data_IF_292012583379
#
_entry.id   IF_292012583379
#
_cell.length_a   1.000
_cell.length_b   1.000
_cell.length_c   1.000
_cell.angle_alpha   90.00
_cell.angle_beta   90.00
_cell.angle_gamma   90.00
#
_symmetry.space_group_name_H-M   'P 1'
#
loop_
_entity.id
_entity.type
_entity.pdbx_description
1 polymer ?
#
# COMPACT_ATOMS: atom_id res chain seq x y z
N UNK A 1 -28.68 8.72 -15.44
CA UNK A 1 -28.76 7.44 -15.77
C UNK A 1 -28.37 6.41 -14.48
N UNK A 2 -29.39 6.10 -13.96
CA UNK A 2 -29.15 4.93 -12.68
C UNK A 2 -27.91 4.12 -13.62
N UNK A 3 -26.82 3.61 -13.64
CA UNK A 3 -25.72 2.81 -13.66
C UNK A 3 -26.32 1.68 -12.26
N UNK A 4 -26.57 0.31 -12.51
CA UNK A 4 -26.91 -0.54 -11.85
C UNK A 4 -25.78 -0.52 -10.36
N UNK A 5 -26.64 -0.79 -9.37
CA UNK A 5 -25.39 -0.81 -8.07
C UNK A 5 -25.71 -2.12 -7.18
N UNK A 6 -24.53 -3.17 -8.65
CA UNK A 6 -24.25 -4.27 -7.46
C UNK A 6 -22.41 -3.78 -7.74
N UNK A 7 -21.96 -2.99 -6.96
CA UNK A 7 -20.42 -3.44 -6.48
C UNK A 7 -20.44 -5.00 -5.68
N UNK A 8 -19.92 -5.78 -5.65
CA UNK A 8 -19.85 -6.94 -5.17
C UNK A 8 -18.64 -7.78 -4.38
N UNK A 9 -18.57 -7.97 -3.17
CA UNK A 9 -17.51 -8.84 -2.43
C UNK A 9 -17.51 -10.12 -3.51
N UNK A 10 -15.75 -9.90 -3.62
CA UNK A 10 -15.66 -10.93 -4.62
C UNK A 10 -14.55 -11.70 -3.56
N UNK A 11 -14.26 -13.08 -4.64
CA UNK A 11 -12.95 -13.56 -4.16
C UNK A 11 -11.34 -13.68 -4.86
N UNK A 12 -11.09 -12.67 -4.07
CA UNK A 12 -9.28 -12.95 -4.59
C UNK A 12 -8.53 -13.91 -4.50
N UNK A 13 -7.06 -13.40 -5.54
CA UNK A 13 -6.36 -14.94 -5.15
C UNK A 13 -5.09 -13.89 -4.54
N UNK A 14 -4.81 -13.67 -3.49
CA UNK A 14 -3.90 -13.09 -2.79
C UNK A 14 -2.35 -13.98 -2.51
N UNK A 15 -1.53 -13.03 -2.80
CA UNK A 15 -0.22 -13.51 -2.69
C UNK A 15 0.77 -12.97 -1.53
N UNK A 16 0.82 -14.13 -0.56
CA UNK A 16 1.39 -13.46 0.88
C UNK A 16 2.86 -14.20 0.83
N UNK A 17 3.05 -13.62 -0.48
CA UNK A 17 4.78 -13.60 -0.37
C UNK A 17 5.60 -12.71 0.54
N UNK A 18 7.25 -14.00 0.78
CA UNK A 18 8.12 -13.27 1.35
C UNK A 18 9.21 -13.49 0.53
N UNK A 19 10.00 -12.11 0.69
CA UNK A 19 11.06 -12.94 -0.91
C UNK A 19 12.39 -13.32 -0.08
N UNK A 20 12.41 -13.28 1.02
CA UNK A 20 13.50 -14.21 1.90
C UNK A 20 12.69 -15.64 1.88
N UNK A 21 12.04 -15.71 2.83
CA UNK A 21 11.29 -16.91 3.20
C UNK A 21 10.93 -18.24 1.81
N UNK A 22 10.22 -17.53 0.84
CA UNK A 22 10.21 -18.34 0.05
C UNK A 22 11.40 -18.73 -1.38
N UNK A 23 12.81 -18.24 -0.92
CA UNK A 23 14.08 -18.44 -1.55
C UNK A 23 14.72 -19.38 -0.76
N UNK A 24 14.46 -19.83 0.48
CA UNK A 24 15.30 -20.83 1.87
C UNK A 24 14.81 -22.55 1.45
N UNK A 25 15.80 -23.21 1.30
CA UNK A 25 15.56 -24.70 1.93
C UNK A 25 15.34 -25.71 0.28
N UNK A 26 15.18 -26.78 0.75
CA UNK A 26 15.00 -27.68 -0.66
C UNK A 26 13.44 -27.38 -1.93
N UNK A 27 13.97 -27.73 -2.54
CA UNK A 27 12.69 -27.47 -3.82
C UNK A 27 11.06 -27.55 -3.15
N UNK A 28 11.11 -28.14 -2.46
CA UNK A 28 10.13 -29.56 -1.62
C UNK A 28 9.51 -28.32 -0.91
N UNK A 29 10.42 -27.74 -0.02
CA UNK A 29 10.26 -26.89 1.23
C UNK A 29 9.44 -25.29 0.06
N UNK A 30 10.33 -24.88 -0.56
CA UNK A 30 9.86 -23.78 -1.54
C UNK A 30 8.53 -23.74 -2.08
N UNK A 31 8.28 -25.64 -2.85
CA UNK A 31 6.85 -25.68 -3.09
C UNK A 31 5.66 -25.61 -2.58
N UNK A 32 5.86 -26.09 -0.96
CA UNK A 32 4.98 -25.96 0.64
C UNK A 32 4.47 -24.90 0.24
N UNK A 33 6.01 -23.71 0.62
CA UNK A 33 5.68 -22.66 0.90
C UNK A 33 5.19 -21.86 -0.42
N UNK A 34 4.95 -22.22 -1.36
CA UNK A 34 4.30 -21.53 -2.73
C UNK A 34 3.02 -21.69 -2.34
N UNK A 35 2.53 -22.80 -2.07
CA UNK A 35 1.06 -23.59 -2.27
C UNK A 35 0.53 -23.04 -0.69
N UNK A 36 1.26 -23.28 0.40
CA UNK A 36 0.47 -21.95 1.68
C UNK A 36 0.42 -20.47 1.32
N UNK A 37 1.02 -20.26 0.82
CA UNK A 37 0.75 -18.75 0.75
C UNK A 37 0.79 -17.71 -0.35
N UNK A 38 0.73 -18.84 -2.18
CA UNK A 38 0.38 -17.95 -2.72
C UNK A 38 -0.83 -18.26 -3.57
N UNK A 39 -1.16 -17.48 -4.53
CA UNK A 39 -2.73 -17.24 -4.79
C UNK A 39 -3.56 -17.53 -3.73
N UNK A 40 -3.80 -17.50 -2.89
CA UNK A 40 -4.99 -17.89 -1.44
C UNK A 40 -6.10 -17.27 -2.17
N UNK A 41 -7.15 -18.18 -1.92
CA UNK A 41 -8.47 -17.51 -2.54
C UNK A 41 -8.90 -16.70 -1.39
N UNK A 42 -9.24 -15.19 -1.30
CA UNK A 42 -9.49 -14.50 -0.21
C UNK A 42 -11.06 -13.51 -0.43
N UNK A 43 -11.87 -13.65 0.61
CA UNK A 43 -12.83 -12.82 0.48
C UNK A 43 -12.51 -11.45 0.57
N UNK A 44 -12.98 -10.43 -0.90
CA UNK A 44 -12.23 -8.88 -0.86
C UNK A 44 -13.70 -8.11 -0.77
N UNK A 45 -13.57 -7.48 0.04
CA UNK A 45 -15.16 -6.81 -0.12
C UNK A 45 -15.60 -5.45 -0.51
N UNK A 46 -16.34 -4.95 -0.59
CA UNK A 46 -16.32 -3.33 -1.57
C UNK A 46 -16.35 -2.79 -0.14
N UNK A 47 -15.09 -1.99 0.04
CA UNK A 47 -15.49 -0.95 1.24
C UNK A 47 -16.27 0.09 0.71
N UNK A 48 -17.07 0.44 -0.75
CA UNK A 48 -17.66 1.60 -0.80
C UNK A 48 -18.88 1.14 0.15
N UNK A 49 -19.66 0.49 -0.22
CA UNK A 49 -20.72 -0.27 0.57
C UNK A 49 -20.85 0.54 2.30
N UNK A 50 -19.24 -0.28 2.67
CA UNK A 50 -19.62 -0.65 3.99
C UNK A 50 -18.62 0.69 4.66
N UNK A 51 -17.60 0.99 3.86
CA UNK A 51 -17.38 2.60 4.82
C UNK A 51 -17.52 4.16 4.26
N UNK A 52 -18.00 4.04 2.83
CA UNK A 52 -18.30 4.94 1.97
C UNK A 52 -17.16 5.91 0.98
N UNK A 53 -17.44 6.85 0.69
CA UNK A 53 -16.60 7.80 -0.01
C UNK A 53 -16.98 8.89 0.39
N UNK A 54 -15.72 9.50 1.28
CA UNK A 54 -15.39 10.70 1.86
C UNK A 54 -15.69 11.51 0.60
N UNK A 55 -16.92 12.45 0.49
CA UNK A 55 -17.09 13.68 0.00
C UNK A 55 -16.45 14.97 -0.13
N UNK A 56 -15.64 15.18 0.87
CA UNK A 56 -14.96 16.13 1.04
C UNK A 56 -13.34 15.86 2.01
N UNK A 57 -12.61 16.02 1.54
CA UNK A 57 -11.19 15.79 3.18
C UNK A 57 -11.64 16.49 4.01
N UNK A 58 -11.81 15.54 5.39
CA UNK A 58 -12.28 16.19 6.42
C UNK A 58 -10.71 15.67 7.44
N UNK A 59 -10.91 15.80 8.57
CA UNK A 59 -9.49 15.17 9.51
C UNK A 59 -10.00 13.48 9.83
N UNK A 60 -9.48 12.82 9.39
CA UNK A 60 -8.98 11.22 9.01
C UNK A 60 -8.34 10.56 10.07
N UNK A 61 -7.68 11.70 11.36
CA UNK A 61 -6.40 11.41 11.79
C UNK A 61 -6.66 9.85 12.88
N UNK A 62 -7.88 9.39 13.23
CA UNK A 62 -7.75 8.40 13.76
C UNK A 62 -8.72 6.97 13.26
N UNK A 63 -8.97 7.31 12.03
CA UNK A 63 -8.91 6.15 11.14
C UNK A 63 -7.75 5.85 10.51
N UNK A 64 -6.41 6.44 10.06
CA UNK A 64 -5.56 6.71 9.69
C UNK A 64 -4.53 6.14 10.66
N UNK A 65 -4.27 6.75 11.75
CA UNK A 65 -3.74 6.59 12.84
C UNK A 65 -4.03 5.28 13.37
N UNK A 66 -4.82 5.05 13.95
CA UNK A 66 -5.46 4.48 14.80
C UNK A 66 -6.69 3.20 14.58
N UNK A 67 -7.27 3.57 13.34
CA UNK A 67 -7.96 2.51 12.84
C UNK A 67 -7.92 1.61 11.80
N UNK A 68 -8.72 1.21 10.78
CA UNK A 68 -8.39 0.40 9.54
C UNK A 68 -7.29 0.66 9.23
N UNK A 69 -6.81 2.19 8.72
CA UNK A 69 -5.59 2.64 8.20
C UNK A 69 -5.73 2.78 6.56
N UNK A 70 -7.14 2.96 6.16
CA UNK A 70 -7.73 3.76 4.54
C UNK A 70 -8.87 3.72 4.72
N UNK A 71 -9.01 4.86 3.74
CA UNK A 71 -10.37 5.52 2.94
C UNK A 71 -9.94 5.97 1.72
N UNK A 72 -11.37 6.11 1.03
CA UNK A 72 -11.66 6.70 -0.43
C UNK A 72 -12.18 7.66 -0.07
N UNK A 73 -11.18 9.11 -0.48
CA UNK A 73 -11.58 10.49 -0.40
C UNK A 73 -11.79 10.88 -2.05
N UNK A 74 -13.20 11.46 -2.15
CA UNK A 74 -13.29 12.42 -3.63
C UNK A 74 -12.57 13.57 -3.21
N UNK A 75 -11.32 13.90 -4.25
CA UNK A 75 -9.99 14.29 -4.40
C UNK A 75 -9.94 14.83 -5.94
N UNK A 76 -10.68 15.49 -6.64
CA UNK A 76 -10.12 16.00 -7.82
C UNK A 76 -9.07 16.47 -8.20
N UNK A 77 -9.00 16.52 -9.28
CA UNK A 77 -7.18 17.08 -9.92
C UNK A 77 -7.26 17.79 -11.00
N UNK A 78 -5.78 18.54 -10.96
CA UNK A 78 -6.27 19.60 -11.98
C UNK A 78 -5.14 19.06 -13.52
N UNK A 79 -4.61 17.74 -12.86
CA UNK A 79 -3.30 16.64 -13.91
C UNK A 79 -4.50 16.77 -15.30
N UNK A 80 -3.23 16.64 -16.46
CA UNK A 80 -4.44 16.59 -17.71
C UNK A 80 -3.11 15.34 -18.37
N UNK A 81 -2.06 15.19 -18.31
CA UNK A 81 -1.44 14.09 -18.78
C UNK A 81 -0.25 13.53 -17.65
N UNK A 82 -0.81 12.10 -16.77
CA UNK A 82 -0.21 11.57 -16.47
C UNK A 82 1.12 11.01 -16.07
N UNK A 83 1.72 10.84 -17.53
CA UNK A 83 2.79 10.49 -18.25
C UNK A 83 4.06 11.68 -17.98
N UNK A 84 3.29 12.74 -18.04
CA UNK A 84 4.53 13.85 -18.07
C UNK A 84 4.71 14.16 -16.33
N UNK A 85 6.07 13.76 -16.04
CA UNK A 85 6.23 13.52 -14.79
C UNK A 85 6.60 15.00 -14.37
N UNK A 86 6.71 16.18 -14.68
CA UNK A 86 7.10 17.44 -14.56
C UNK A 86 5.75 18.42 -14.17
N UNK A 87 4.69 18.04 -14.49
CA UNK A 87 2.83 17.96 -14.22
C UNK A 87 2.90 17.37 -13.35
N UNK A 88 2.88 15.98 -12.97
CA UNK A 88 2.83 15.13 -11.92
C UNK A 88 4.00 16.04 -10.82
N UNK A 89 4.85 16.36 -10.77
CA UNK A 89 5.33 17.07 -9.74
C UNK A 89 5.07 18.50 -9.46
N UNK A 90 4.67 19.45 -10.29
CA UNK A 90 4.49 20.91 -10.11
C UNK A 90 2.56 20.74 -9.71
N UNK A 91 1.83 19.47 -9.94
CA UNK A 91 0.30 19.71 -9.72
C UNK A 91 0.20 18.60 -8.70
N UNK A 92 0.56 17.32 -8.95
CA UNK A 92 -0.54 16.70 -7.95
C UNK A 92 -0.15 16.55 -6.73
N UNK A 93 1.71 16.80 -6.44
CA UNK A 93 2.68 16.50 -5.34
C UNK A 93 1.98 17.71 -4.32
N UNK A 94 0.89 18.44 -5.13
CA UNK A 94 0.96 19.97 -4.14
C UNK A 94 -0.49 19.58 -3.71
N UNK A 95 -1.39 19.44 -4.47
CA UNK A 95 -2.73 18.52 -4.47
C UNK A 95 -3.02 17.44 -3.58
N UNK A 96 -1.60 16.70 -3.41
CA UNK A 96 -1.33 15.40 -2.63
C UNK A 96 -1.24 15.44 -1.13
N UNK A 97 -0.63 16.77 -1.02
CA UNK A 97 0.26 17.61 0.26
C UNK A 97 -1.02 18.14 0.91
N UNK A 98 -1.69 18.56 0.41
CA UNK A 98 -2.88 19.36 0.40
C UNK A 98 -4.24 18.86 1.22
N UNK A 99 -4.32 17.73 0.23
CA UNK A 99 -5.39 16.69 0.65
C UNK A 99 -4.93 16.21 2.14
N UNK A 100 -3.32 15.45 2.55
CA UNK A 100 -2.65 15.02 3.76
C UNK A 100 -2.72 16.21 4.84
N UNK A 101 -2.38 17.30 4.57
CA UNK A 101 -3.06 17.94 5.34
C UNK A 101 -4.13 18.54 5.91
N UNK A 102 -5.17 18.19 5.61
CA UNK A 102 -6.79 18.21 5.51
C UNK A 102 -7.29 17.24 6.23
N UNK A 103 -6.77 15.99 5.67
CA UNK A 103 -6.43 14.03 6.50
C UNK A 103 -6.15 14.03 7.72
N UNK A 104 -4.90 14.89 8.00
CA UNK A 104 -4.02 15.05 8.90
C UNK A 104 -3.97 16.52 9.67
N UNK A 105 -4.97 17.12 10.18
CA UNK A 105 -4.48 18.81 10.40
C UNK A 105 -3.65 18.74 11.55
N UNK A 106 -3.04 17.66 11.94
CA UNK A 106 -1.82 17.87 13.33
C UNK A 106 -0.56 17.63 12.87
N UNK A 107 -0.78 16.82 11.96
CA UNK A 107 0.46 15.98 11.68
C UNK A 107 1.57 17.17 10.76
N UNK A 108 2.69 16.82 10.84
CA UNK A 108 3.96 18.24 10.10
C UNK A 108 3.75 17.12 8.58
N UNK A 109 3.20 17.68 7.68
CA UNK A 109 3.27 17.03 6.25
C UNK A 109 4.46 17.71 5.27
N UNK A 110 5.62 17.08 5.17
CA UNK A 110 6.69 17.33 4.42
C UNK A 110 6.27 17.36 3.29
N UNK A 111 6.89 17.89 2.29
CA UNK A 111 6.97 17.97 0.57
C UNK A 111 7.28 16.25 -0.31
N UNK A 112 6.32 16.35 -0.78
CA UNK A 112 6.25 14.88 -2.04
C UNK A 112 7.60 15.01 -2.65
N UNK A 113 8.34 14.50 -2.66
CA UNK A 113 9.54 14.28 -3.42
C UNK A 113 9.58 13.53 -4.48
N UNK A 114 9.16 11.82 -4.73
CA UNK A 114 8.75 11.36 -5.47
C UNK A 114 7.54 10.33 -5.55
N UNK A 115 7.37 9.63 -6.88
CA UNK A 115 6.31 8.95 -7.44
C UNK A 115 6.91 7.67 -7.81
N UNK A 116 5.71 6.85 -7.95
CA UNK A 116 6.03 5.32 -8.20
C UNK A 116 4.47 5.25 -9.66
N UNK A 117 4.97 5.04 -10.64
CA UNK A 117 4.03 4.66 -11.54
C UNK A 117 4.18 3.16 -12.24
N UNK A 118 2.95 2.69 -11.90
CA UNK A 118 2.38 1.74 -12.38
C UNK A 118 1.99 1.13 -13.62
N UNK A 119 2.07 0.17 -14.41
CA UNK A 119 1.57 -0.27 -15.63
C UNK A 119 2.05 -1.81 -15.56
N UNK A 120 0.65 -2.37 -16.19
CA UNK A 120 0.67 -3.51 -16.43
C UNK A 120 1.74 -4.29 -17.88
N UNK A 121 2.40 -3.30 -18.47
CA UNK A 121 2.92 -3.63 -19.17
C UNK A 121 4.25 -3.78 -19.44
N UNK A 122 4.77 -2.68 -18.27
CA UNK A 122 6.11 -3.11 -17.39
C UNK A 122 6.22 -4.29 -16.34
N UNK A 123 7.35 -4.90 -16.75
CA UNK A 123 7.72 -6.42 -16.46
C UNK A 123 8.86 -6.30 -14.87
N UNK A 124 9.65 -5.27 -15.14
CA UNK A 124 10.62 -5.14 -14.67
C UNK A 124 10.56 -3.62 -13.58
N UNK A 125 10.84 -3.33 -12.60
CA UNK A 125 11.50 -2.01 -11.68
C UNK A 125 12.30 -1.47 -12.69
N UNK A 126 11.99 -0.15 -12.90
CA UNK A 126 13.69 0.78 -13.37
C UNK A 126 13.06 2.30 -12.64
N UNK A 127 14.37 2.92 -13.04
CA UNK A 127 14.04 4.00 -12.58
C UNK A 127 14.46 4.96 -13.77
N UNK A 128 13.78 6.17 -13.77
CA UNK A 128 14.22 7.42 -14.62
C UNK A 128 13.78 8.57 -14.14
N UNK A 129 14.71 9.28 -13.92
CA UNK A 129 14.39 11.11 -13.32
C UNK A 129 13.88 10.70 -12.28
N UNK A 130 14.53 10.15 -11.37
CA UNK A 130 13.99 9.65 -9.50
C UNK A 130 12.28 9.22 -9.64
N UNK A 131 12.08 8.69 -10.47
CA UNK A 131 10.68 8.14 -10.61
C UNK A 131 10.74 6.29 -10.78
N UNK A 132 10.06 6.02 -10.11
CA UNK A 132 10.24 4.46 -9.90
C UNK A 132 9.08 3.98 -11.17
N UNK A 133 9.19 3.08 -12.00
CA UNK A 133 8.20 2.62 -13.00
C UNK A 133 8.34 1.07 -12.19
N UNK A 134 6.81 0.48 -12.65
CA UNK A 134 7.30 -0.67 -12.71
C UNK A 134 5.97 -2.05 -12.48
N UNK A 135 5.76 -2.77 -12.25
CA UNK A 135 4.36 -4.05 -12.44
C UNK A 135 3.65 -3.66 -11.46
N UNK A 136 2.71 -3.95 -11.83
CA UNK A 136 1.43 -3.57 -10.21
C UNK A 136 1.85 -4.48 -9.07
N UNK A 137 1.80 -3.95 -7.99
CA UNK A 137 2.10 -4.77 -6.79
C UNK A 137 1.22 -6.12 -7.01
N UNK A 138 1.98 -7.52 -6.47
CA UNK A 138 1.17 -8.29 -6.83
C UNK A 138 1.10 -9.49 -5.78
N UNK A 139 2.09 -8.71 -4.58
CA UNK A 139 2.56 -9.69 -3.18
C UNK A 139 1.92 -8.42 -1.60
N UNK A 140 1.19 -8.71 -0.80
CA UNK A 140 0.64 -8.28 -0.17
C UNK A 140 2.22 -8.13 1.14
N UNK A 141 1.93 -6.65 1.04
CA UNK A 141 3.19 -6.16 2.62
C UNK A 141 2.86 -4.98 2.61
N UNK A 142 3.63 -4.55 3.47
CA UNK A 142 3.76 -2.81 3.68
C UNK A 142 5.29 -2.41 3.40
N UNK A 143 4.97 -1.47 2.71
CA UNK A 143 6.51 -1.04 2.30
C UNK A 143 7.79 -0.88 3.15
N UNK A 144 7.34 -0.37 4.58
CA UNK A 144 8.45 -0.18 5.34
C UNK A 144 8.19 -0.85 6.56
N UNK A 145 9.10 -0.99 7.23
CA UNK A 145 9.24 -1.69 8.54
C UNK A 145 10.56 -1.50 9.95
N UNK A 146 10.28 -1.69 10.27
CA UNK A 146 11.36 -1.72 11.75
C UNK A 146 12.37 -3.35 11.76
N UNK A 147 13.67 -3.08 12.09
CA UNK A 147 14.91 -4.22 12.43
C UNK A 147 14.00 -4.87 13.59
N UNK A 148 14.03 -6.21 13.58
CA UNK A 148 13.72 -7.00 14.93
C UNK A 148 15.14 -7.50 15.38
N UNK A 149 14.95 -7.82 16.61
CA UNK A 149 16.32 -8.64 17.42
C UNK A 149 16.54 -9.62 16.71
N UNK A 150 16.66 -10.75 16.78
CA UNK A 150 17.06 -12.36 16.20
C UNK A 150 16.08 -12.99 16.71
N UNK A 151 15.24 -12.95 17.67
CA UNK A 151 14.18 -13.75 18.59
C UNK A 151 13.10 -12.79 18.23
N UNK A 152 12.64 -11.85 17.39
CA UNK A 152 11.35 -11.24 16.68
C UNK A 152 10.63 -10.62 17.55
N UNK A 153 10.99 -10.30 18.98
CA UNK A 153 10.46 -9.97 19.82
C UNK A 153 10.32 -8.45 20.66
N UNK A 154 11.56 -7.79 20.03
CA UNK A 154 12.03 -6.47 19.95
C UNK A 154 12.34 -5.44 19.09
N UNK A 155 11.96 -4.06 18.91
CA UNK A 155 13.09 -3.33 17.75
C UNK A 155 14.54 -3.44 18.39
N UNK A 156 14.92 -3.80 17.28
CA UNK A 156 16.61 -3.30 17.37
C UNK A 156 17.02 -2.01 16.73
N UNK A 157 16.74 -1.40 15.36
CA UNK A 157 16.62 -0.16 14.94
C UNK A 157 15.29 -0.11 14.46
N UNK A 158 14.69 1.06 14.15
CA UNK A 158 13.55 1.48 14.07
C UNK A 158 14.01 2.27 12.35
N UNK A 159 13.02 1.72 11.70
CA UNK A 159 13.21 2.59 10.48
C UNK A 159 13.13 3.96 9.87
N UNK A 160 12.61 5.04 11.21
CA UNK A 160 13.24 6.19 11.23
C UNK A 160 14.73 6.48 11.73
N UNK A 161 15.18 5.44 12.19
CA UNK A 161 16.74 5.81 12.27
C UNK A 161 17.63 5.48 11.22
N UNK A 162 17.27 4.22 10.60
CA UNK A 162 18.04 3.87 9.24
C UNK A 162 17.74 4.80 8.23
N UNK A 163 16.41 5.34 8.45
CA UNK A 163 16.10 6.83 7.07
C UNK A 163 16.87 8.24 7.66
N UNK A 164 17.56 8.12 8.88
CA UNK A 164 18.06 9.66 9.00
C UNK A 164 16.50 10.60 9.37
N UNK A 165 15.14 9.87 9.42
CA UNK A 165 14.43 10.90 9.86
C UNK A 165 13.95 11.28 11.51
N UNK A 166 13.50 12.33 11.76
CA UNK A 166 12.70 12.00 13.21
C UNK A 166 12.51 11.15 14.19
N UNK A 167 12.71 10.91 15.38
CA UNK A 167 12.92 10.03 16.07
C UNK A 167 12.00 10.17 17.46
N UNK A 168 11.97 12.20 17.52
CA UNK A 168 11.34 12.35 18.72
C UNK A 168 9.45 12.56 18.45
N UNK A 169 9.10 11.54 17.47
CA UNK A 169 7.66 12.25 17.58
C UNK A 169 7.39 10.62 16.57
N UNK A 170 5.99 9.95 16.62
CA UNK A 170 5.71 9.31 15.85
C UNK A 170 5.61 9.97 13.98
N UNK A 171 5.93 9.03 13.41
CA UNK A 171 5.90 8.99 11.46
C UNK A 171 4.63 8.34 11.43
N UNK A 172 3.85 8.63 10.04
CA UNK A 172 2.89 7.76 9.57
C UNK A 172 3.63 7.49 7.82
N UNK A 173 3.75 6.90 7.83
CA UNK A 173 3.67 6.37 6.25
C UNK A 173 2.64 6.43 5.51
N UNK A 174 2.47 7.13 4.69
CA UNK A 174 0.94 7.01 4.00
C UNK A 174 1.42 7.21 2.55
N UNK A 175 0.68 5.87 2.00
CA UNK A 175 0.44 5.78 0.64
C UNK A 175 -0.78 6.35 0.07
N UNK A 176 -0.64 7.47 -1.04
CA UNK A 176 -1.82 8.12 -2.11
C UNK A 176 -1.40 7.23 -3.50
N UNK A 177 -3.37 6.37 -3.60
CA UNK A 177 -2.73 5.48 -4.34
C UNK A 177 -4.13 6.27 -5.47
N UNK A 178 -3.79 6.50 -7.11
CA UNK A 178 -4.79 6.99 -7.54
C UNK A 178 -5.00 6.33 -9.33
N UNK A 179 -6.01 5.85 -9.35
CA UNK A 179 -6.27 5.82 -10.97
C UNK A 179 -5.71 6.76 -11.88
N UNK A 180 -5.30 6.29 -12.97
CA UNK A 180 -4.63 7.59 -13.75
C UNK A 180 -5.31 6.70 -14.97
N UNK A 181 -6.28 5.88 -15.24
CA UNK A 181 -7.20 5.35 -16.66
C UNK A 181 -8.40 6.06 -16.51
N UNK A 182 -8.73 6.34 -18.11
CA UNK A 182 -9.75 7.17 -18.27
C UNK A 182 -11.26 6.20 -17.30
N UNK A 183 -11.30 4.91 -17.78
CA UNK A 183 -12.03 3.96 -16.71
C UNK A 183 -11.73 3.27 -15.48
N UNK A 184 -12.68 2.72 -14.99
CA UNK A 184 -12.56 2.05 -13.30
C UNK A 184 -11.93 0.94 -13.59
N UNK A 185 -10.43 1.08 -12.65
CA UNK A 185 -9.76 -0.08 -12.32
C UNK A 185 -10.12 -1.12 -12.12
N UNK A 186 -10.32 -2.20 -13.42
CA UNK A 186 -11.15 -3.72 -13.38
C UNK A 186 -10.61 -4.95 -13.68
N UNK A 187 -9.16 -4.37 -13.65
CA UNK A 187 -7.66 -5.28 -13.53
C UNK A 187 -6.76 -4.85 -12.64
N UNK A 188 -6.65 -5.93 -11.60
CA UNK A 188 -5.30 -5.49 -10.41
C UNK A 188 -5.95 -4.22 -9.40
N UNK A 189 -7.63 -4.29 -9.17
CA UNK A 189 -7.63 -3.54 -8.19
C UNK A 189 -7.09 -3.57 -6.48
N UNK A 190 -6.89 -2.20 -6.01
CA UNK A 190 -5.85 -2.04 -5.05
C UNK A 190 -6.72 -2.66 -4.16
N UNK A 191 -6.55 -4.06 -3.63
CA UNK A 191 -6.51 -4.66 -2.11
C UNK A 191 -5.84 -4.09 -1.06
N UNK A 192 -6.50 -3.73 0.06
CA UNK A 192 -6.24 -3.19 1.36
C UNK A 192 -6.91 -3.96 2.73
N UNK A 193 -5.71 -4.04 3.59
CA UNK A 193 -6.66 -4.93 4.92
C UNK A 193 -6.84 -4.19 6.04
N UNK A 194 -7.46 -4.30 6.42
CA UNK A 194 -8.03 -3.33 7.30
C UNK A 194 -7.13 -3.95 8.92
N UNK A 195 -6.13 -2.66 9.27
CA UNK A 195 -4.81 -2.77 10.27
C UNK A 195 -5.43 -3.59 11.80
N UNK A 196 -6.87 -3.13 11.94
CA UNK A 196 -7.28 -3.92 12.95
C UNK A 196 -7.75 -4.92 12.68
N UNK A 197 -7.10 -6.04 12.10
CA UNK A 197 -7.58 -7.43 12.06
C UNK A 197 -6.68 -8.20 11.73
N UNK A 198 -5.61 -7.49 11.69
CA UNK A 198 -4.26 -8.31 11.82
C UNK A 198 -3.60 -8.46 12.97
N UNK A 199 -3.33 -10.23 12.99
CA UNK A 199 -2.41 -10.75 14.21
C UNK A 199 -1.34 -10.14 13.92
N UNK A 200 -0.30 -10.00 14.98
CA UNK A 200 1.14 -9.55 14.81
C UNK A 200 1.73 -10.68 14.78
N UNK A 201 1.30 -12.14 15.56
CA UNK A 201 1.80 -13.07 14.93
C UNK A 201 1.92 -13.26 13.27
N UNK A 202 0.78 -12.57 12.69
CA UNK A 202 0.92 -13.01 11.44
C UNK A 202 2.15 -12.48 10.54
N UNK A 203 2.92 -10.97 11.14
CA UNK A 203 3.92 -10.43 10.72
C UNK A 203 5.14 -10.86 10.69
N UNK A 204 5.88 -10.74 9.53
CA UNK A 204 7.12 -11.14 9.25
C UNK A 204 8.00 -9.98 8.45
N UNK A 205 9.01 -9.92 8.98
CA UNK A 205 9.92 -8.68 9.09
C UNK A 205 11.21 -9.24 8.17
N UNK A 206 11.59 -8.88 7.13
CA UNK A 206 11.88 -9.49 6.00
C UNK A 206 12.77 -8.07 5.51
N UNK A 207 13.89 -8.58 4.93
CA UNK A 207 14.84 -7.28 3.50
C UNK A 207 13.97 -6.85 2.77
N UNK A 208 13.71 -5.28 2.44
CA UNK A 208 13.05 -5.08 0.64
C UNK A 208 14.19 -5.54 -0.34
N UNK A 209 13.85 -6.27 -0.89
CA UNK A 209 14.93 -6.44 -2.38
C UNK A 209 14.40 -5.68 -3.01
N UNK A 210 13.71 -4.10 -2.98
CA UNK A 210 13.64 -3.16 -4.08
C UNK A 210 13.79 -2.23 -3.17
N UNK A 211 14.31 -2.23 -2.04
CA UNK A 211 14.64 -0.77 -0.89
C UNK A 211 15.89 -0.03 -1.75
N UNK A 212 16.30 0.81 -2.31
CA UNK A 212 17.06 1.68 -2.30
C UNK A 212 16.84 3.17 -1.71
N UNK A 213 18.07 3.62 -1.60
CA UNK A 213 19.23 3.87 -2.12
C UNK A 213 19.84 2.63 -0.76
N UNK A 214 19.50 2.54 0.19
CA UNK A 214 19.84 1.77 1.65
C UNK A 214 18.77 0.77 1.93
N UNK A 215 19.35 -0.62 2.18
CA UNK A 215 18.25 -1.83 2.61
C UNK A 215 17.74 -1.02 3.73
N UNK A 216 16.02 -1.16 3.56
CA UNK A 216 15.74 -1.81 5.14
C UNK A 216 14.35 -2.45 4.68
N UNK A 217 14.05 -3.03 6.21
CA UNK A 217 12.69 -4.36 6.04
C UNK A 217 11.35 -3.83 5.13
N UNK A 218 10.91 -4.36 4.82
CA UNK A 218 9.36 -4.21 4.76
C UNK A 218 8.60 -4.99 5.68
N UNK A 219 7.11 -4.64 5.88
CA UNK A 219 6.23 -6.00 6.35
C UNK A 219 5.62 -7.07 5.63
N UNK A 220 5.62 -8.42 5.62
CA UNK A 220 5.13 -9.38 4.64
C UNK A 220 4.01 -9.81 5.87
N UNK A 221 3.23 -10.58 5.18
CA UNK A 221 2.04 -11.18 5.98
C UNK A 221 2.08 -12.50 5.41
N UNK A 222 1.31 -13.72 6.67
CA UNK A 222 0.99 -14.99 6.86
C UNK A 222 -0.45 -14.66 6.20
N UNK A 223 -1.16 -16.09 5.57
CA UNK A 223 -2.50 -15.91 5.23
C UNK A 223 -3.11 -16.45 7.06
N UNK A 224 -4.45 -15.48 7.20
CA UNK A 224 -4.92 -15.50 8.41
C UNK A 224 -6.35 -15.38 7.79
N UNK A 225 -7.39 -16.05 8.34
CA UNK A 225 -8.76 -16.12 7.75
C UNK A 225 -9.85 -14.75 8.73
N UNK A 226 -9.26 -14.26 10.01
CA UNK A 226 -9.43 -13.26 11.06
C UNK A 226 -9.50 -12.07 10.13
N UNK A 227 -7.98 -12.16 9.02
CA UNK A 227 -8.26 -10.54 8.01
C UNK A 227 -9.16 -10.04 7.13
N UNK A 228 -9.39 -8.72 7.22
CA UNK A 228 -10.47 -8.58 6.33
C UNK A 228 -9.43 -7.67 5.60
N UNK A 229 -10.32 -7.72 4.23
CA UNK A 229 -9.66 -7.42 3.31
C UNK A 229 -10.67 -6.90 2.25
N UNK A 230 -10.48 -5.43 1.64
CA UNK A 230 -11.28 -4.45 1.62
C UNK A 230 -10.59 -4.28 0.01
N UNK A 231 -11.44 -3.31 -0.84
CA UNK A 231 -10.95 -2.51 -1.80
C UNK A 231 -12.30 -1.45 -2.45
N UNK A 232 -11.80 -0.57 -3.22
CA UNK A 232 -13.03 0.42 -3.64
C UNK A 232 -13.38 -0.03 -4.62
N UNK A 233 -14.46 -0.38 -5.37
CA UNK A 233 -15.06 -0.42 -6.66
C UNK A 233 -15.20 0.84 -7.31
N UNK A 234 -15.11 1.08 -8.74
CA UNK A 234 -15.16 1.66 -9.57
C UNK A 234 -14.29 3.60 -9.00
N UNK A 235 -12.90 2.94 -8.76
CA UNK A 235 -11.95 3.82 -8.39
C UNK A 235 -11.29 4.32 -9.71
N UNK A 236 -11.16 5.56 -9.86
CA UNK A 236 -10.57 6.74 -11.14
C UNK A 236 -9.94 7.63 -10.40
#
# INVERSE_FOLDING_TARGET
>A
MNQPSSSTDFVGKLNFANPVAQSVGSDEQREAFAAARLGRPTLIRDARAALGVMAEPTDATNLLANGAGFLLVHAPSAMRDWTDIDEVAEVYYKEAQALLKQLLPTADVGPLGSHTYRNEEIKEHYWKNGIQYGPCAAAVHNDYADSLTDDGQSVSEKFTEIQGMRTDRRVLGINIWRSVSPEPLARYPLAVCDRTSIDRADLEYDLNPNAKPRPFNAHYCKPNAAQRWHYYSRMT
#
